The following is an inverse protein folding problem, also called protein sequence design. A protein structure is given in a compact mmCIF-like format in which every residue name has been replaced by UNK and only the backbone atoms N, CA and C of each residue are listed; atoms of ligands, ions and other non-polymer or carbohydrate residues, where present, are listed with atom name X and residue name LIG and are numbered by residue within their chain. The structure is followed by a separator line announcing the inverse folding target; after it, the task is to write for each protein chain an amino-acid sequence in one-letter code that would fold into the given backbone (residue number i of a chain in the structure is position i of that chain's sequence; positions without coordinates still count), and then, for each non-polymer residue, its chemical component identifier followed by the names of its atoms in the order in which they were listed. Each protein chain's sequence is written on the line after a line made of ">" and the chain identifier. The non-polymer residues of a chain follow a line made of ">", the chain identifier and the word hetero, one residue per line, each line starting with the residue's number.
data_IF_638367542249
#
_entry.id   IF_638367542249
#
_cell.length_a   1.000
_cell.length_b   1.000
_cell.length_c   1.000
_cell.angle_alpha   90.00
_cell.angle_beta   90.00
_cell.angle_gamma   90.00
#
_symmetry.space_group_name_H-M   'P 1'
#
loop_
_entity.id
_entity.type
_entity.pdbx_description
1 polymer ?
#
# COMPACT_ATOMS: atom_id res chain seq x y z
N UNK A 1 10.77 -8.86 -4.81
CA UNK A 1 9.38 -9.09 -4.76
C UNK A 1 8.84 -8.40 -3.24
N UNK A 2 7.73 -7.45 -4.07
CA UNK A 2 6.78 -6.56 -3.07
C UNK A 2 5.63 -6.81 -2.49
N UNK A 3 5.31 -6.29 -0.91
CA UNK A 3 4.14 -6.53 -0.29
C UNK A 3 4.01 -5.57 0.04
N UNK A 4 2.50 -4.60 -0.21
CA UNK A 4 2.30 -3.62 0.59
C UNK A 4 0.22 -3.76 0.67
N UNK A 5 -0.28 -3.18 1.78
CA UNK A 5 -1.26 -2.91 2.33
C UNK A 5 -1.80 -2.35 1.51
N UNK A 6 -3.28 -2.83 1.27
CA UNK A 6 -3.81 -2.15 0.20
C UNK A 6 -5.26 -2.27 1.03
N UNK A 7 -6.19 -0.95 1.26
CA UNK A 7 -7.62 -1.00 2.23
C UNK A 7 -8.54 -1.09 1.06
N UNK A 8 -9.13 -1.80 1.00
CA UNK A 8 -10.94 -1.71 0.32
C UNK A 8 -11.84 -1.18 1.20
N UNK A 9 -12.46 -0.38 0.58
CA UNK A 9 -13.79 0.03 1.26
C UNK A 9 -15.24 -0.45 -0.15
N UNK A 10 -15.71 -1.14 0.56
CA UNK A 10 -16.58 -2.29 -0.03
C UNK A 10 -18.05 -2.28 0.31
N UNK A 11 -19.28 -2.04 -0.24
CA UNK A 11 -21.00 -2.37 0.42
C UNK A 11 -20.87 -3.67 0.59
N UNK A 12 -21.79 -4.21 1.93
CA UNK A 12 -21.80 -5.76 2.01
C UNK A 12 -22.51 -6.59 0.94
N UNK A 13 -22.20 -7.55 0.75
CA UNK A 13 -22.48 -8.50 -0.90
C UNK A 13 -22.15 -7.79 -2.27
N UNK A 14 -21.01 -6.71 -1.65
CA UNK A 14 -20.32 -6.06 -3.13
C UNK A 14 -18.74 -7.49 -3.60
N UNK A 15 -19.43 -7.41 -4.58
CA UNK A 15 -18.52 -8.57 -5.46
C UNK A 15 -16.88 -8.24 -5.50
N UNK A 16 -16.11 -8.19 -4.46
CA UNK A 16 -14.96 -7.92 -3.97
C UNK A 16 -13.88 -8.23 -5.32
N UNK A 17 -13.81 -9.52 -5.79
CA UNK A 17 -13.10 -9.80 -6.91
C UNK A 17 -12.95 -8.65 -7.75
N UNK A 18 -14.41 -7.95 -8.29
CA UNK A 18 -14.24 -7.74 -9.52
C UNK A 18 -13.77 -5.70 -8.89
N UNK A 19 -13.33 -5.68 -7.81
CA UNK A 19 -13.11 -4.22 -7.40
C UNK A 19 -11.61 -4.35 -7.32
N UNK A 20 -11.04 -5.07 -7.91
CA UNK A 20 -9.57 -5.79 -7.58
C UNK A 20 -9.07 -5.69 -9.20
N UNK A 21 -9.94 -6.67 -9.83
CA UNK A 21 -9.94 -7.34 -11.29
C UNK A 21 -9.30 -6.04 -12.07
N UNK A 22 -9.53 -4.67 -12.05
CA UNK A 22 -8.76 -4.21 -13.24
C UNK A 22 -8.09 -3.57 -13.04
N UNK A 23 -7.25 -3.92 -11.69
CA UNK A 23 -5.35 -3.71 -11.55
C UNK A 23 -4.82 -5.06 -11.41
N UNK A 24 -5.36 -6.26 -11.87
CA UNK A 24 -4.12 -7.42 -12.39
C UNK A 24 -3.54 -7.09 -13.49
N UNK A 25 -2.24 -7.34 -12.87
CA UNK A 25 -0.91 -7.20 -14.18
C UNK A 25 -1.27 -8.46 -15.02
N UNK A 26 -1.97 -9.39 -14.94
CA UNK A 26 -2.49 -11.04 -15.58
C UNK A 26 -3.28 -10.18 -16.47
N UNK A 27 -4.16 -9.04 -16.27
CA UNK A 27 -5.33 -8.59 -17.24
C UNK A 27 -4.28 -8.65 -18.77
N UNK A 28 -5.26 -8.86 -19.68
CA UNK A 28 -4.97 -8.49 -21.03
C UNK A 28 -5.71 -7.54 -21.31
N UNK A 29 -5.42 -6.79 -22.01
CA UNK A 29 -6.62 -5.75 -22.45
C UNK A 29 -6.51 -5.79 -23.81
N UNK A 30 -7.25 -5.13 -24.51
CA UNK A 30 -7.54 -4.67 -26.13
C UNK A 30 -6.06 -4.43 -26.88
N UNK A 31 -5.84 -4.19 -27.76
CA UNK A 31 -4.21 -3.49 -27.90
C UNK A 31 -4.13 -1.99 -28.20
N UNK A 32 -3.55 -1.47 -27.32
CA UNK A 32 -3.26 -0.11 -27.14
C UNK A 32 -1.73 -0.09 -27.87
N UNK A 33 -1.66 1.79 -28.65
CA UNK A 33 -0.67 1.84 -29.37
C UNK A 33 0.33 2.23 -27.77
N UNK A 34 1.63 1.67 -27.77
CA UNK A 34 2.55 1.73 -26.71
C UNK A 34 3.67 2.91 -27.29
N UNK A 35 4.37 2.61 -28.55
CA UNK A 35 5.20 3.46 -29.15
C UNK A 35 4.53 3.40 -30.86
N UNK A 36 5.41 4.41 -31.90
CA UNK A 36 5.16 4.42 -32.82
C UNK A 36 6.50 4.08 -33.28
N UNK A 37 6.95 3.68 -34.89
CA UNK A 37 7.83 2.95 -35.18
C UNK A 37 9.15 4.31 -34.92
N UNK A 38 9.17 5.40 -34.78
CA UNK A 38 10.34 6.37 -35.05
C UNK A 38 11.18 6.35 -33.27
N UNK A 39 10.00 6.55 -32.26
CA UNK A 39 10.03 6.36 -30.70
C UNK A 39 10.44 5.21 -30.79
N UNK A 40 10.16 3.94 -31.32
CA UNK A 40 10.52 1.88 -30.84
C UNK A 40 12.16 2.15 -31.11
N UNK A 41 12.31 3.00 -32.24
CA UNK A 41 13.89 2.61 -32.83
C UNK A 41 14.89 3.88 -31.82
N UNK A 42 14.10 4.77 -31.23
CA UNK A 42 14.79 6.01 -30.49
C UNK A 42 14.91 4.92 -29.01
N UNK A 43 14.49 4.79 -28.38
CA UNK A 43 14.11 3.70 -27.19
C UNK A 43 14.98 2.49 -27.40
N UNK A 44 14.67 1.71 -28.44
CA UNK A 44 15.81 0.72 -28.50
C UNK A 44 17.37 1.20 -28.91
N UNK A 45 17.70 1.96 -29.25
CA UNK A 45 19.21 2.55 -29.62
C UNK A 45 19.49 3.12 -28.36
N UNK A 46 18.71 3.41 -27.77
CA UNK A 46 19.09 4.53 -25.88
C UNK A 46 19.53 3.08 -25.45
N UNK A 47 18.42 1.60 -25.00
CA UNK A 47 18.67 0.60 -24.63
C UNK A 47 19.80 -0.12 -24.72
N UNK A 48 20.19 -0.69 -26.51
CA UNK A 48 21.13 -1.29 -26.84
C UNK A 48 21.88 -0.90 -27.47
N UNK A 49 22.01 0.46 -27.58
CA UNK A 49 23.44 0.95 -28.72
C UNK A 49 23.36 0.58 -29.63
N UNK A 50 24.16 1.75 -30.49
CA UNK A 50 23.91 2.11 -32.19
C UNK A 50 24.79 0.71 -33.05
N UNK A 51 25.67 -0.27 -32.36
CA UNK A 51 26.52 -1.15 -32.66
C UNK A 51 26.23 -2.35 -33.64
N UNK A 52 26.53 -2.30 -34.72
CA UNK A 52 25.83 -3.25 -35.82
C UNK A 52 24.55 -3.67 -35.76
N UNK A 53 23.56 -3.19 -36.25
CA UNK A 53 22.20 -3.71 -35.97
C UNK A 53 21.21 -2.65 -36.89
N UNK A 54 20.99 -2.97 -38.08
CA UNK A 54 19.73 -2.21 -38.60
C UNK A 54 18.52 -1.44 -37.74
N UNK A 55 17.96 -0.63 -37.86
CA UNK A 55 16.74 -0.52 -36.99
C UNK A 55 15.53 -1.07 -37.41
N UNK A 56 15.28 -2.15 -38.10
CA UNK A 56 14.74 -3.45 -38.32
C UNK A 56 14.96 -4.49 -37.53
N UNK A 57 15.72 -4.77 -37.03
CA UNK A 57 16.43 -5.69 -35.95
C UNK A 57 16.33 -5.09 -34.80
N UNK A 58 16.59 -3.65 -34.68
CA UNK A 58 16.74 -3.11 -33.46
C UNK A 58 14.82 -2.99 -32.87
N UNK A 59 14.06 -2.61 -34.14
CA UNK A 59 12.96 -2.73 -33.79
C UNK A 59 12.13 -4.13 -33.28
N UNK A 60 12.68 -5.45 -33.59
CA UNK A 60 12.21 -6.48 -33.65
C UNK A 60 12.81 -7.23 -32.65
N UNK A 61 13.77 -6.69 -31.93
CA UNK A 61 14.46 -7.24 -30.81
C UNK A 61 13.86 -6.55 -29.10
N UNK A 62 13.50 -5.03 -29.67
CA UNK A 62 12.83 -4.35 -28.60
C UNK A 62 11.00 -4.45 -28.77
N UNK A 63 10.72 -5.09 -29.57
CA UNK A 63 9.24 -5.72 -29.70
C UNK A 63 9.28 -6.96 -28.89
N UNK A 64 10.43 -7.94 -29.02
CA UNK A 64 10.15 -9.73 -28.97
C UNK A 64 10.39 -9.43 -27.03
N UNK A 65 11.73 -8.37 -26.79
CA UNK A 65 11.74 -8.39 -25.36
C UNK A 65 10.70 -8.07 -24.53
N UNK A 66 9.33 -6.87 -24.83
CA UNK A 66 8.87 -6.33 -24.06
C UNK A 66 7.39 -6.89 -24.57
N UNK A 67 7.37 -8.13 -24.97
CA UNK A 67 6.08 -9.01 -25.70
C UNK A 67 5.28 -7.74 -26.25
N UNK A 68 5.82 -6.92 -26.83
CA UNK A 68 4.71 -5.83 -28.04
C UNK A 68 4.73 -6.36 -29.45
N UNK A 69 3.30 -6.22 -30.01
CA UNK A 69 2.89 -6.62 -31.11
C UNK A 69 3.21 -5.22 -31.79
N UNK A 70 3.72 -6.11 -33.22
CA UNK A 70 4.01 -4.83 -34.42
C UNK A 70 2.79 -4.91 -35.18
N UNK A 71 1.83 -4.09 -35.32
CA UNK A 71 0.39 -2.91 -35.96
C UNK A 71 1.27 -2.73 -36.92
N UNK A 72 1.20 -2.19 -38.51
CA UNK A 72 1.38 -1.74 -39.27
C UNK A 72 2.55 -1.27 -39.18
N UNK A 73 3.60 -1.32 -38.55
CA UNK A 73 5.16 -0.98 -38.06
C UNK A 73 5.11 0.22 -36.73
N UNK A 74 4.10 0.08 -36.03
CA UNK A 74 4.30 0.53 -34.53
C UNK A 74 3.79 -0.91 -33.52
N UNK A 75 4.28 0.09 -32.35
CA UNK A 75 4.63 -1.02 -31.60
C UNK A 75 3.03 -1.32 -30.33
N UNK A 76 1.93 -2.31 -30.45
CA UNK A 76 1.34 -2.25 -29.22
C UNK A 76 1.05 -3.01 -27.94
N UNK A 77 0.71 -2.80 -27.13
CA UNK A 77 0.78 -3.77 -25.77
C UNK A 77 -0.75 -4.06 -25.75
N UNK A 78 -0.49 -5.38 -25.10
CA UNK A 78 -2.07 -6.14 -24.38
C UNK A 78 -1.30 -6.10 -22.69
N UNK A 79 -0.90 -5.18 -22.12
CA UNK A 79 -0.39 -5.49 -20.78
C UNK A 79 -1.33 -4.53 -20.17
N UNK A 80 -1.66 -4.80 -18.94
CA UNK A 80 -2.63 -3.79 -18.17
C UNK A 80 -2.11 -2.64 -18.08
N UNK A 81 -2.43 -1.18 -18.62
CA UNK A 81 -1.89 -0.39 -18.22
C UNK A 81 -2.23 0.91 -16.85
N UNK A 82 -2.82 -0.42 -15.95
CA UNK A 82 -3.66 0.21 -14.56
C UNK A 82 -3.28 -1.11 -13.56
N UNK A 83 -2.31 -1.55 -13.70
CA UNK A 83 -1.77 -2.94 -13.37
C UNK A 83 -1.00 -1.91 -11.77
N UNK A 84 -1.23 -3.26 -10.95
CA UNK A 84 -1.17 -2.93 -9.63
C UNK A 84 -0.35 -3.89 -8.77
N UNK A 85 -1.05 -5.05 -9.10
CA UNK A 85 -0.31 -6.24 -8.34
C UNK A 85 -0.62 -7.23 -9.77
N UNK A 86 0.41 -8.87 -9.36
CA UNK A 86 0.04 -9.97 -9.73
C UNK A 86 -1.04 -11.23 -8.91
N UNK A 87 -0.61 -11.00 -7.65
CA UNK A 87 -1.32 -11.91 -6.55
C UNK A 87 -2.12 -10.83 -5.49
N UNK A 88 -3.37 -11.53 -4.89
CA UNK A 88 -3.51 -10.58 -3.36
C UNK A 88 -3.93 -12.06 -2.21
N UNK A 89 -3.60 -11.69 -0.76
CA UNK A 89 -4.18 -12.15 -0.14
C UNK A 89 -5.01 -11.06 0.39
N UNK A 90 -6.51 -11.58 1.27
CA UNK A 90 -7.17 -10.97 2.37
C UNK A 90 -6.13 -11.14 3.33
N UNK A 91 -6.01 -10.21 4.23
CA UNK A 91 -4.91 -9.99 5.47
C UNK A 91 -3.49 -10.30 4.94
N UNK A 92 -3.40 -11.34 4.60
CA UNK A 92 -1.79 -12.00 3.98
C UNK A 92 -0.78 -11.49 5.42
N UNK A 93 -0.21 -10.63 4.92
CA UNK A 93 1.08 -9.91 5.47
C UNK A 93 0.79 -9.39 6.60
N UNK A 94 -0.27 -8.90 6.25
CA UNK A 94 -0.85 -7.46 6.90
C UNK A 94 -2.18 -8.02 7.63
N UNK A 95 -2.64 -9.18 8.07
CA UNK A 95 -3.49 -9.92 8.98
C UNK A 95 -3.42 -9.51 10.25
N UNK A 96 -4.87 -9.12 10.70
CA UNK A 96 -5.07 -8.43 12.05
C UNK A 96 -4.66 -7.35 12.06
N UNK A 97 -4.53 -6.24 10.47
CA UNK A 97 -4.48 -5.30 10.71
C UNK A 97 -5.28 -3.77 10.69
N UNK A 98 -6.59 -4.75 11.24
CA UNK A 98 -7.66 -3.66 11.75
C UNK A 98 -8.02 -3.73 13.17
N UNK A 99 -7.71 -3.26 14.21
CA UNK A 99 -7.59 -3.33 15.61
C UNK A 99 -9.51 -2.28 15.65
N UNK A 100 -10.37 -3.03 16.42
CA UNK A 100 -11.35 -2.93 16.45
C UNK A 100 -11.75 -2.05 17.67
N UNK A 101 -12.95 -1.41 17.58
CA UNK A 101 -13.43 -0.34 19.10
C UNK A 101 -13.99 -1.39 20.04
N UNK A 102 -14.63 -0.50 21.10
CA UNK A 102 -15.30 -1.47 22.18
C UNK A 102 -16.26 -2.30 21.48
N UNK A 103 -17.37 -1.04 20.64
CA UNK A 103 -18.31 -1.64 19.76
C UNK A 103 -18.32 -2.62 19.16
N UNK A 104 -17.38 -2.15 18.28
CA UNK A 104 -16.79 -3.27 17.20
C UNK A 104 -16.62 -4.53 18.00
N UNK A 105 -16.01 -4.94 18.96
CA UNK A 105 -15.45 -6.27 19.51
C UNK A 105 -16.96 -6.51 20.42
N UNK A 106 -17.93 -6.05 20.80
CA UNK A 106 -19.21 -6.32 21.21
C UNK A 106 -19.91 -6.96 20.13
N UNK A 107 -19.81 -6.23 19.19
CA UNK A 107 -20.77 -6.47 17.76
C UNK A 107 -19.86 -7.96 17.06
N UNK A 108 -18.92 -7.89 17.42
CA UNK A 108 -18.24 -9.13 16.64
C UNK A 108 -18.51 -10.49 17.73
N UNK A 109 -18.29 -10.30 18.84
CA UNK A 109 -18.38 -11.34 19.78
C UNK A 109 -19.84 -11.82 19.78
N UNK A 110 -20.75 -11.03 19.13
CA UNK A 110 -22.54 -11.48 19.12
C UNK A 110 -22.31 -12.17 17.66
N UNK A 111 -21.84 -12.22 16.78
CA UNK A 111 -21.76 -12.44 15.30
C UNK A 111 -21.08 -13.76 15.36
N UNK A 112 -20.54 -13.84 16.22
CA UNK A 112 -19.49 -15.70 16.30
C UNK A 112 -20.40 -16.06 17.16
N UNK A 113 -20.69 -17.33 15.95
CA UNK A 113 -21.73 -18.27 16.22
C UNK A 113 -20.94 -19.83 17.05
N UNK A 114 -21.05 -19.89 18.68
CA UNK A 114 -21.20 -21.37 19.12
C UNK A 114 -19.93 -21.97 18.86
N UNK A 115 -19.64 -23.34 19.56
CA UNK A 115 -18.90 -24.14 19.89
C UNK A 115 -17.60 -23.70 20.85
N UNK A 116 -16.49 -23.57 20.97
CA UNK A 116 -15.46 -23.30 22.34
C UNK A 116 -15.50 -21.88 22.08
N UNK A 117 -15.61 -20.56 21.83
CA UNK A 117 -15.83 -19.28 22.03
C UNK A 117 -16.85 -19.55 22.85
N UNK A 118 -17.83 -19.43 22.56
CA UNK A 118 -19.67 -19.31 23.45
C UNK A 118 -18.99 -20.25 24.90
N UNK A 119 -17.62 -20.83 25.38
CA UNK A 119 -17.44 -21.46 26.20
C UNK A 119 -16.02 -20.72 26.73
N UNK A 120 -15.43 -20.00 25.62
CA UNK A 120 -14.53 -19.15 26.23
C UNK A 120 -14.69 -18.28 27.07
N UNK A 121 -14.02 -17.70 28.35
CA UNK A 121 -13.69 -16.13 29.08
C UNK A 121 -14.13 -14.98 28.39
N UNK A 122 -14.81 -14.52 28.61
CA UNK A 122 -15.03 -12.68 27.86
C UNK A 122 -13.78 -12.00 27.51
N UNK A 123 -12.52 -12.41 28.50
CA UNK A 123 -11.33 -11.86 28.27
C UNK A 123 -10.96 -12.90 27.27
N UNK A 124 -11.18 -13.56 26.72
CA UNK A 124 -10.45 -14.68 25.47
C UNK A 124 -11.14 -14.49 24.51
N UNK A 125 -12.50 -14.10 24.65
CA UNK A 125 -13.09 -13.65 23.36
C UNK A 125 -12.73 -12.18 22.81
N UNK A 126 -13.06 -11.78 23.84
CA UNK A 126 -12.22 -10.07 23.32
C UNK A 126 -10.86 -10.24 22.59
N UNK A 127 -9.39 -10.73 22.87
CA UNK A 127 -8.70 -10.78 22.74
C UNK A 127 -8.83 -11.77 21.19
N UNK A 128 -9.49 -12.89 20.89
CA UNK A 128 -9.63 -12.97 19.79
C UNK A 128 -10.25 -12.41 18.64
N UNK A 129 -11.12 -11.76 18.94
CA UNK A 129 -12.28 -10.79 18.05
C UNK A 129 -11.74 -9.17 18.14
N UNK A 130 -10.29 -9.00 18.60
CA UNK A 130 -9.60 -7.45 18.90
C UNK A 130 -9.28 -6.99 17.53
N UNK A 131 -8.51 -7.57 16.59
CA UNK A 131 -8.10 -7.64 15.49
C UNK A 131 -8.60 -8.51 14.31
N UNK A 132 -8.92 -7.52 13.00
CA UNK A 132 -9.92 -8.32 12.37
C UNK A 132 -9.19 -7.84 10.78
N UNK A 133 -9.16 -8.51 9.74
CA UNK A 133 -9.00 -8.42 8.25
C UNK A 133 -10.01 -7.50 7.86
N UNK A 134 -11.17 -7.66 8.45
CA UNK A 134 -12.42 -7.02 7.35
C UNK A 134 -13.29 -6.66 8.51
N UNK A 135 -13.80 -5.23 8.60
CA UNK A 135 -14.81 -4.57 9.69
C UNK A 135 -15.42 -3.46 9.03
N UNK A 136 -16.69 -3.36 9.63
CA UNK A 136 -17.65 -2.17 8.98
C UNK A 136 -16.45 -1.22 9.76
N UNK A 137 -16.49 0.21 8.64
CA UNK A 137 -15.22 1.36 8.57
C UNK A 137 -15.54 2.02 10.46
N UNK A 138 -17.08 2.05 10.94
CA UNK A 138 -17.35 2.67 12.08
C UNK A 138 -16.61 1.67 13.47
N UNK A 139 -16.53 0.77 13.00
CA UNK A 139 -15.98 -0.10 14.01
C UNK A 139 -14.59 -0.51 14.18
N UNK A 140 -13.65 0.32 13.45
CA UNK A 140 -12.26 0.37 13.54
C UNK A 140 -11.65 1.40 14.02
N UNK A 141 -10.70 1.20 14.98
CA UNK A 141 -10.26 1.87 15.82
C UNK A 141 -8.95 2.53 14.91
N UNK A 142 -9.41 3.92 14.28
CA UNK A 142 -8.59 4.82 13.31
C UNK A 142 -7.53 5.29 13.84
N UNK A 143 -7.63 5.68 15.19
CA UNK A 143 -6.25 6.09 16.26
C UNK A 143 -6.22 5.35 17.26
N UNK A 144 -4.89 5.63 17.65
CA UNK A 144 -4.60 4.70 18.88
C UNK A 144 -3.74 5.63 19.40
N UNK A 145 -3.78 6.63 20.25
CA UNK A 145 -2.87 7.46 20.72
C UNK A 145 -1.66 6.73 21.80
N UNK A 146 -0.74 7.41 21.59
CA UNK A 146 0.42 6.95 22.59
C UNK A 146 0.59 7.41 23.67
N UNK A 147 1.24 6.62 24.78
CA UNK A 147 1.34 7.46 26.36
C UNK A 147 2.44 8.32 26.04
N UNK A 148 2.69 9.14 27.11
CA UNK A 148 3.26 10.24 26.83
C UNK A 148 4.98 9.41 26.98
N UNK A 149 5.07 8.33 27.92
CA UNK A 149 6.61 8.29 27.88
C UNK A 149 6.97 7.17 26.51
N UNK A 150 5.92 7.08 25.51
CA UNK A 150 6.37 5.61 24.17
C UNK A 150 6.84 6.95 23.48
N UNK A 151 5.66 8.29 23.56
CA UNK A 151 6.20 9.79 22.77
C UNK A 151 7.68 10.31 22.88
N UNK A 152 7.85 10.28 23.89
CA UNK A 152 9.49 10.54 24.82
C UNK A 152 10.29 10.00 24.15
N UNK A 153 10.07 8.65 24.05
CA UNK A 153 10.88 7.20 23.48
C UNK A 153 11.21 7.33 21.87
N UNK A 154 10.32 7.79 21.37
CA UNK A 154 10.12 8.20 19.96
C UNK A 154 10.85 8.86 19.45
N UNK A 155 10.43 9.99 19.98
CA UNK A 155 11.51 11.58 20.21
C UNK A 155 12.83 11.72 20.16
N UNK A 156 12.81 11.16 21.42
CA UNK A 156 14.82 11.11 21.62
C UNK A 156 15.40 9.81 20.72
N UNK A 157 14.67 8.31 20.03
CA UNK A 157 14.80 8.11 18.93
C UNK A 157 15.02 8.80 18.06
N UNK A 158 14.22 9.59 17.31
CA UNK A 158 14.11 10.63 16.22
C UNK A 158 15.77 11.89 16.19
N UNK A 159 15.83 12.27 17.47
CA UNK A 159 17.24 13.22 18.08
C UNK A 159 18.27 12.18 17.71
N UNK A 160 18.83 10.94 17.93
CA UNK A 160 19.95 10.64 17.99
C UNK A 160 19.89 9.86 16.32
N UNK A 161 18.93 9.22 15.79
CA UNK A 161 19.17 8.34 14.54
C UNK A 161 18.93 9.71 13.60
N UNK A 162 17.90 10.42 13.41
CA UNK A 162 17.89 11.26 12.29
C UNK A 162 18.64 12.37 12.32
N UNK A 163 18.45 13.35 13.71
CA UNK A 163 18.77 14.89 13.66
C UNK A 163 20.66 14.58 14.13
N UNK A 164 20.90 13.12 14.67
CA UNK A 164 22.34 12.81 14.81
C UNK A 164 22.70 13.37 16.20
N UNK A 165 22.10 13.51 17.08
CA UNK A 165 22.34 14.20 18.45
C UNK A 165 23.40 13.42 19.44
N UNK A 166 24.24 13.54 20.63
CA UNK A 166 25.02 13.23 20.76
C UNK A 166 24.22 11.88 21.98
N UNK A 167 24.74 10.91 22.45
CA UNK A 167 24.56 9.19 23.00
C UNK A 167 24.82 9.68 24.49
N UNK A 168 23.48 9.38 24.96
CA UNK A 168 23.49 9.73 26.64
C UNK A 168 23.75 8.32 27.43
N UNK A 169 24.21 8.06 28.34
CA UNK A 169 24.83 6.74 28.74
C UNK A 169 23.70 5.99 29.19
N UNK A 170 24.21 4.67 28.14
CA UNK A 170 22.99 3.61 28.27
C UNK A 170 22.26 3.57 26.74
N UNK A 171 22.18 4.85 26.41
CA UNK A 171 22.03 5.24 24.82
C UNK A 171 22.79 4.39 23.70
N UNK A 172 22.50 3.68 22.71
CA UNK A 172 22.70 3.62 21.59
C UNK A 172 21.95 3.87 20.50
N UNK A 173 22.71 3.81 19.33
CA UNK A 173 22.12 3.98 17.83
C UNK A 173 21.18 2.91 17.23
N UNK A 174 19.98 3.16 16.77
CA UNK A 174 19.37 1.87 16.41
C UNK A 174 20.33 1.90 14.65
N UNK A 175 20.66 -0.06 15.30
CA UNK A 175 21.41 -0.57 14.18
C UNK A 175 20.85 -0.88 12.95
N UNK A 176 19.45 -0.78 12.91
CA UNK A 176 18.78 -1.33 12.29
C UNK A 176 17.85 0.18 11.34
N UNK A 177 18.50 1.01 11.41
CA UNK A 177 18.09 2.67 11.04
C UNK A 177 18.77 2.23 9.19
N UNK A 178 18.54 2.42 8.56
CA UNK A 178 19.24 2.10 7.44
C UNK A 178 19.24 3.35 6.57
N UNK A 179 18.23 4.33 6.49
CA UNK A 179 17.97 5.43 5.94
C UNK A 179 18.69 6.59 5.73
N UNK A 180 18.90 6.92 4.76
CA UNK A 180 18.86 8.74 4.37
C UNK A 180 18.50 9.47 5.49
N UNK A 181 19.42 10.40 6.46
CA UNK A 181 18.49 11.13 7.44
C UNK A 181 18.17 12.24 6.47
N UNK A 182 18.54 12.59 5.85
CA UNK A 182 17.78 13.92 4.91
C UNK A 182 16.31 13.14 3.93
N UNK A 183 16.55 12.25 3.65
CA UNK A 183 15.33 11.51 3.19
C UNK A 183 14.18 11.14 3.89
N UNK A 184 14.47 11.24 5.35
CA UNK A 184 13.62 10.68 6.37
C UNK A 184 13.50 11.92 6.78
N UNK A 185 13.65 12.96 6.95
CA UNK A 185 13.24 14.46 7.43
C UNK A 185 12.57 14.85 6.52
N UNK A 186 12.52 14.52 4.74
CA UNK A 186 11.93 14.54 4.09
C UNK A 186 10.16 14.07 3.85
N UNK A 187 10.39 12.87 4.29
CA UNK A 187 9.04 11.67 4.27
C UNK A 187 8.58 12.04 6.29
N UNK A 188 8.97 12.35 7.09
CA UNK A 188 8.25 12.50 8.09
C UNK A 188 8.43 13.84 8.44
N UNK A 189 8.90 14.67 8.12
CA UNK A 189 9.55 16.22 8.47
C UNK A 189 9.72 16.33 9.38
N UNK A 190 9.43 16.05 10.87
CA UNK A 190 10.03 16.21 12.14
C UNK A 190 9.40 15.59 12.66
N UNK A 191 9.89 14.85 14.48
CA UNK A 191 9.43 14.39 15.30
C UNK A 191 7.76 14.28 15.44
N UNK A 192 7.61 15.43 15.85
CA UNK A 192 6.00 15.85 16.06
C UNK A 192 4.94 14.68 14.98
N UNK A 193 5.64 15.19 13.45
CA UNK A 193 4.67 14.21 12.50
C UNK A 193 5.22 12.76 12.68
N UNK A 194 6.11 12.58 12.82
CA UNK A 194 6.41 11.11 13.05
C UNK A 194 5.79 10.52 14.04
N UNK A 195 5.50 11.26 15.24
CA UNK A 195 5.03 10.67 16.61
C UNK A 195 3.51 10.54 15.98
N UNK A 196 2.96 11.27 15.26
CA UNK A 196 1.63 11.59 14.92
C UNK A 196 1.16 10.56 13.80
N UNK A 197 2.31 10.29 13.06
CA UNK A 197 2.01 9.06 12.09
C UNK A 197 1.68 8.13 12.69
N UNK A 198 2.64 7.92 13.61
CA UNK A 198 2.68 6.51 14.59
C UNK A 198 1.52 6.51 15.30
N UNK A 199 0.68 6.91 15.58
CA UNK A 199 -0.90 7.17 15.98
C UNK A 199 -1.94 7.01 15.34
N UNK A 200 -1.96 6.70 14.04
CA UNK A 200 -2.84 6.53 12.95
C UNK A 200 -2.58 5.34 11.89
N UNK A 201 -3.69 4.60 11.96
CA UNK A 201 -3.63 3.24 10.68
C UNK A 201 -3.79 4.50 9.06
N UNK A 202 -3.12 3.86 8.64
CA UNK A 202 -2.72 4.34 6.83
C UNK A 202 -2.55 3.08 6.34
N UNK A 203 -2.93 3.38 4.86
CA UNK A 203 -2.72 2.04 4.19
C UNK A 203 -1.66 2.92 2.71
N UNK A 204 -1.40 1.84 2.12
CA UNK A 204 -0.45 2.04 0.81
C UNK A 204 -1.34 2.94 -0.33
N UNK A 205 -2.27 2.14 -0.19
CA UNK A 205 -3.30 1.94 -1.23
C UNK A 205 -4.50 1.73 -0.81
N UNK A 206 -5.72 2.50 -1.52
CA UNK A 206 -7.37 2.87 -1.45
C UNK A 206 -7.80 2.02 -2.77
N UNK A 207 -9.11 1.17 -2.14
CA UNK A 207 -9.93 1.09 -3.54
C UNK A 207 -10.93 1.11 -2.70
N UNK A 208 -11.95 2.20 -3.33
CA UNK A 208 -13.16 2.71 -3.10
C UNK A 208 -14.50 2.18 -3.49
N UNK A 209 -15.49 2.11 -3.46
CA UNK A 209 -16.56 1.32 -3.67
C UNK A 209 -16.98 1.85 -5.34
N UNK A 210 -17.06 2.32 -5.52
CA UNK A 210 -16.94 2.78 -7.34
C UNK A 210 -15.87 1.99 -8.14
N UNK A 211 -14.81 1.20 -7.44
CA UNK A 211 -13.80 0.72 -8.24
C UNK A 211 -12.22 1.45 -8.25
N UNK A 212 -12.49 2.77 -7.87
CA UNK A 212 -11.32 3.06 -7.80
C UNK A 212 -10.12 3.16 -7.17
N UNK A 213 -8.82 3.11 -7.74
CA UNK A 213 -7.77 3.13 -6.63
C UNK A 213 -7.16 4.64 -6.59
N UNK A 214 -6.54 4.23 -5.45
CA UNK A 214 -5.93 5.69 -4.71
C UNK A 214 -4.70 5.04 -4.27
N UNK A 215 -3.74 6.36 -4.73
CA UNK A 215 -2.24 5.84 -3.93
C UNK A 215 -1.51 7.13 -4.03
N UNK A 216 -0.19 7.22 -3.44
CA UNK A 216 0.64 8.19 -3.18
C UNK A 216 1.55 8.18 -4.51
N UNK A 217 1.73 6.79 -5.04
CA UNK A 217 2.70 6.16 -6.28
C UNK A 217 2.31 5.25 -6.56
N UNK A 218 3.52 4.71 -7.58
CA UNK A 218 3.35 3.18 -7.56
C UNK A 218 3.98 2.71 -6.88
N UNK A 219 3.77 1.53 -7.05
CA UNK A 219 4.57 0.26 -5.85
C UNK A 219 5.70 -0.37 -6.74
N UNK A 220 7.05 -0.24 -6.72
CA UNK A 220 7.58 -1.15 -7.73
C UNK A 220 8.35 -2.58 -7.26
N UNK A 221 9.42 -2.87 -7.61
CA UNK A 221 10.19 -3.74 -6.88
C UNK A 221 11.02 -3.41 -5.64
N UNK A 222 11.10 -4.19 -4.93
CA UNK A 222 11.86 -4.00 -3.51
C UNK A 222 11.23 -3.07 -2.28
N UNK A 223 9.67 -3.01 -2.64
CA UNK A 223 8.86 -2.00 -1.92
C UNK A 223 9.45 -0.18 -2.67
N UNK A 224 10.10 -0.32 -3.12
CA UNK A 224 10.64 1.03 -3.98
C UNK A 224 9.45 1.55 -4.46
N UNK A 225 9.39 3.12 -3.87
CA UNK A 225 7.89 3.65 -4.82
C UNK A 225 8.57 4.51 -5.78
N UNK A 226 8.15 5.17 -6.72
CA UNK A 226 8.69 6.24 -7.89
C UNK A 226 7.58 7.97 -6.96
N UNK A 227 7.04 7.66 -6.25
CA UNK A 227 6.39 9.08 -5.77
C UNK A 227 7.92 9.79 -4.76
N UNK A 228 7.62 10.96 -4.21
CA UNK A 228 8.33 11.66 -3.68
C UNK A 228 8.04 11.50 -2.27
N UNK A 229 9.35 11.53 -1.33
CA UNK A 229 8.61 11.40 0.12
C UNK A 229 7.62 12.22 0.45
N UNK A 230 7.43 13.66 0.23
CA UNK A 230 6.77 14.38 0.33
C UNK A 230 5.23 14.23 0.20
N UNK A 231 5.15 13.50 -1.44
CA UNK A 231 4.05 13.14 -1.74
C UNK A 231 3.10 12.00 -0.42
N UNK A 232 4.02 11.14 -0.01
CA UNK A 232 3.43 9.76 0.85
C UNK A 232 3.15 10.42 2.09
N UNK A 233 4.36 11.68 2.53
CA UNK A 233 4.04 12.10 3.75
C UNK A 233 2.18 12.92 3.78
N UNK A 234 2.19 13.52 2.57
CA UNK A 234 0.61 13.78 2.45
C UNK A 234 -0.63 13.06 2.30
N UNK A 235 0.03 11.94 1.49
CA UNK A 235 -0.98 10.99 1.46
C UNK A 235 -1.44 10.21 3.18
N UNK A 236 -0.33 10.07 4.31
CA UNK A 236 -0.62 9.34 5.31
C UNK A 236 -1.23 10.65 6.46
N UNK A 237 -1.26 12.08 5.88
CA UNK A 237 -1.94 13.08 6.96
C UNK A 237 -3.09 13.24 6.48
N UNK A 238 -3.42 13.09 5.18
CA UNK A 238 -4.92 13.52 4.59
C UNK A 238 -5.57 12.07 4.99
N UNK A 239 -4.99 10.80 4.60
CA UNK A 239 -5.79 9.81 4.63
C UNK A 239 -7.24 9.78 5.51
N UNK A 240 -6.93 9.80 6.50
CA UNK A 240 -8.11 9.45 7.41
C UNK A 240 -9.69 10.74 6.69
N UNK A 241 -8.87 11.69 6.56
CA UNK A 241 -10.22 12.58 6.20
C UNK A 241 -10.40 12.70 4.98
N UNK A 242 -9.72 12.20 4.08
CA UNK A 242 -10.28 11.52 2.23
C UNK A 242 -10.99 10.82 2.20
N UNK A 243 -10.35 9.57 3.32
CA UNK A 243 -11.07 7.94 2.38
C UNK A 243 -11.86 7.64 4.18
N UNK A 244 -11.75 8.05 5.44
CA UNK A 244 -12.47 7.58 6.47
C UNK A 244 -13.46 8.47 6.62
N UNK A 245 -13.26 9.58 7.32
CA UNK A 245 -14.11 10.43 8.40
C UNK A 245 -15.54 10.67 7.52
N UNK A 246 -15.27 10.89 5.81
CA UNK A 246 -16.26 11.14 5.21
C UNK A 246 -17.30 10.12 5.18
N UNK A 247 -16.66 8.91 5.27
CA UNK A 247 -17.51 7.44 5.52
C UNK A 247 -18.15 6.96 6.36
N UNK A 248 -17.84 7.11 7.81
CA UNK A 248 -17.61 6.84 9.27
C UNK A 248 -19.31 6.81 9.71
N UNK A 249 -20.09 7.26 9.17
CA UNK A 249 -21.64 6.59 9.29
C UNK A 249 -22.14 6.19 8.24
N UNK A 250 -21.53 5.50 7.14
CA UNK A 250 -22.22 4.51 6.35
C UNK A 250 -21.59 3.23 6.83
N UNK A 251 -22.62 1.84 6.06
CA UNK A 251 -22.52 0.56 6.23
C UNK A 251 -21.07 0.25 5.58
N UNK A 252 -20.21 0.94 5.68
CA UNK A 252 -19.03 0.72 4.31
C UNK A 252 -18.12 -0.36 5.56
N UNK A 253 -17.47 -1.62 4.54
CA UNK A 253 -16.38 -2.75 5.35
C UNK A 253 -15.92 -2.14 4.63
N UNK A 254 -14.18 -2.35 5.49
CA UNK A 254 -12.69 -1.63 5.25
C UNK A 254 -12.63 -3.19 5.35
N UNK A 255 -11.51 -3.65 3.77
CA UNK A 255 -11.06 -5.20 4.26
C UNK A 255 -9.13 -4.91 3.80
N UNK A 256 -8.90 -5.23 4.59
CA UNK A 256 -7.03 -4.92 4.41
C UNK A 256 -6.73 -6.24 3.23
N UNK A 257 -6.01 -5.90 2.53
CA UNK A 257 -5.01 -6.77 1.47
C UNK A 257 -4.26 -6.46 1.32
N UNK A 258 -3.54 -7.61 1.57
CA UNK A 258 -2.04 -7.97 1.13
C UNK A 258 -1.84 -8.05 -0.95
N UNK A 259 -1.42 -6.90 -1.49
CA UNK A 259 -0.87 -6.85 -2.43
C UNK A 259 0.29 -7.28 -2.99
N UNK A 260 0.56 -8.09 -4.24
CA UNK A 260 2.19 -8.41 -4.29
C UNK A 260 2.28 -7.79 -5.76
N UNK A 261 3.53 -7.34 -5.82
CA UNK A 261 3.79 -7.43 -7.66
C UNK A 261 5.76 -7.43 -7.69
#
# INVERSE_FOLDING_TARGET
>A
MSHYAVLVLHNDGQNFDKLLAPYNENLEVEPYLKYRYDEAIKKAKEEYGYRHRSNKELFKIFADEYGLIDINGDLYSTYNPNSKWDWYLIGGRFSDGLELTDEGIDEAIKSYDHGWFGQASEEEQIEYVKYADSAPIKYIKWFTPLSQEEKDKLRRWWEINVEGDELRNGEEKDKYFFWNPEWFKRRYKDADTYIKLKEMITFFAVITPDGKWYAPSNMGWWACTDGEPEDELRWDLEFYDKFIEPNLNSDLICTVVDCHI
#
